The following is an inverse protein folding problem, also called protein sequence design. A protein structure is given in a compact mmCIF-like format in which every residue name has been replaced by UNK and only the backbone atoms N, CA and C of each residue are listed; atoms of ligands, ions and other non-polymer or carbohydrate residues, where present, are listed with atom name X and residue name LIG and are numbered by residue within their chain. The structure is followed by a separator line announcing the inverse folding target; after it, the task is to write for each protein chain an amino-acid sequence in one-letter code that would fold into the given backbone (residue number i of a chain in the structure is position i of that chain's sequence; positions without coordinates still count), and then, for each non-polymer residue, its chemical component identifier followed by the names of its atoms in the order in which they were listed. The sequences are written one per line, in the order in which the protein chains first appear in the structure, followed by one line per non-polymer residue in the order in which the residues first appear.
data_IF_560536894535
#
_entry.id   IF_560536894535
#
_cell.length_a   1.000
_cell.length_b   1.000
_cell.length_c   1.000
_cell.angle_alpha   90.00
_cell.angle_beta   90.00
_cell.angle_gamma   90.00
#
_symmetry.space_group_name_H-M   'P 1'
#
loop_
_entity.id
_entity.type
_entity.pdbx_description
1 polymer ?
#
# COMPACT_ATOMS: atom_id res chain seq x y z
N UNK A 1 1.90 -9.41 9.89
CA UNK A 1 3.22 -10.28 8.78
C UNK A 1 3.50 -11.40 9.14
N UNK A 2 3.96 -11.48 10.61
CA UNK A 2 4.80 -12.68 11.37
C UNK A 2 3.92 -14.26 11.24
N UNK A 3 2.39 -13.54 11.42
CA UNK A 3 2.06 -14.82 11.34
C UNK A 3 1.53 -15.80 10.05
N UNK A 4 1.67 -14.66 8.98
CA UNK A 4 1.15 -15.25 7.57
C UNK A 4 2.56 -16.78 7.06
N UNK A 5 4.13 -15.83 7.13
CA UNK A 5 5.09 -16.30 7.20
C UNK A 5 5.26 -17.84 7.95
N UNK A 6 4.70 -17.80 9.40
CA UNK A 6 4.38 -18.85 10.32
C UNK A 6 4.09 -19.75 9.42
N UNK A 7 2.15 -19.29 9.29
CA UNK A 7 1.73 -20.55 8.63
C UNK A 7 2.32 -21.36 7.04
N UNK A 8 3.15 -20.07 6.06
CA UNK A 8 3.11 -21.12 5.49
C UNK A 8 4.81 -22.13 5.58
N UNK A 9 5.27 -21.38 6.75
CA UNK A 9 6.64 -22.28 7.37
C UNK A 9 5.78 -23.55 7.46
N UNK A 10 4.49 -23.79 8.22
CA UNK A 10 4.24 -24.90 8.93
C UNK A 10 3.28 -25.65 7.73
N UNK A 11 2.90 -24.81 7.45
CA UNK A 11 2.39 -25.88 5.85
C UNK A 11 3.40 -26.47 5.15
N UNK A 12 4.83 -25.83 4.71
CA UNK A 12 5.55 -26.00 3.88
C UNK A 12 6.28 -27.91 4.69
N UNK A 13 6.69 -27.32 6.04
CA UNK A 13 7.27 -28.56 6.51
C UNK A 13 6.22 -29.48 7.24
N UNK A 14 4.31 -29.64 7.07
CA UNK A 14 3.81 -30.34 6.56
C UNK A 14 4.11 -31.01 5.28
N UNK A 15 3.86 -30.37 4.06
CA UNK A 15 4.16 -30.73 3.20
C UNK A 15 5.39 -31.55 2.58
N UNK A 16 6.47 -31.61 3.23
CA UNK A 16 7.72 -31.98 3.25
C UNK A 16 7.83 -33.42 3.55
N UNK A 17 7.00 -33.67 4.66
CA UNK A 17 6.84 -34.85 6.16
C UNK A 17 7.49 -34.57 6.83
N UNK A 18 7.98 -33.11 7.25
CA UNK A 18 8.73 -32.77 8.34
C UNK A 18 8.29 -32.62 9.35
N UNK A 19 7.13 -32.46 9.65
CA UNK A 19 6.19 -32.03 10.53
C UNK A 19 4.48 -33.24 10.60
N UNK A 20 4.29 -33.57 11.91
CA UNK A 20 2.56 -33.91 11.52
C UNK A 20 1.60 -33.81 12.14
N UNK A 21 1.68 -32.28 12.53
CA UNK A 21 0.41 -31.59 12.70
C UNK A 21 -0.48 -31.18 11.71
N UNK A 22 -1.91 -31.57 12.29
CA UNK A 22 -3.12 -31.79 11.13
C UNK A 22 -3.46 -30.14 10.36
N UNK A 23 -3.78 -29.97 9.22
CA UNK A 23 -4.33 -28.63 9.03
C UNK A 23 -5.11 -27.43 10.02
N UNK A 24 -5.96 -28.49 10.59
CA UNK A 24 -6.88 -27.71 11.88
C UNK A 24 -6.04 -27.06 12.81
N UNK A 25 -4.94 -27.87 13.30
CA UNK A 25 -3.93 -27.44 14.30
C UNK A 25 -3.02 -26.36 14.11
N UNK A 26 -2.77 -26.27 12.34
CA UNK A 26 -1.91 -25.22 11.95
C UNK A 26 -2.72 -24.37 11.79
N UNK A 27 -4.28 -24.35 11.78
CA UNK A 27 -5.31 -23.47 11.94
C UNK A 27 -5.42 -22.59 13.07
N UNK A 28 -5.22 -23.23 14.29
CA UNK A 28 -5.05 -23.24 15.71
C UNK A 28 -4.15 -22.37 16.17
N UNK A 29 -3.16 -23.14 15.60
CA UNK A 29 -1.86 -22.15 16.02
C UNK A 29 -1.38 -20.87 15.69
N UNK A 30 -1.66 -20.79 14.62
CA UNK A 30 -1.68 -19.50 13.69
C UNK A 30 -2.67 -18.55 13.90
N UNK A 31 -3.95 -18.68 14.51
CA UNK A 31 -4.80 -17.92 14.55
C UNK A 31 -5.91 -18.02 13.06
N UNK A 32 -5.69 -18.38 12.26
CA UNK A 32 -6.02 -18.90 10.89
C UNK A 32 -7.12 -19.38 10.99
N UNK A 33 -8.45 -19.22 10.16
CA UNK A 33 -9.79 -19.74 9.83
C UNK A 33 -8.72 -21.32 9.07
N UNK A 34 -9.36 -22.18 9.11
CA UNK A 34 -9.07 -23.67 8.45
C UNK A 34 -8.88 -23.72 6.63
N UNK A 35 -10.20 -22.95 6.63
CA UNK A 35 -10.35 -22.44 4.57
C UNK A 35 -9.37 -22.06 4.43
N UNK A 36 -8.45 -20.67 4.83
CA UNK A 36 -7.29 -20.02 4.68
C UNK A 36 -6.07 -20.61 4.70
N UNK A 37 -6.29 -21.67 5.59
CA UNK A 37 -4.81 -22.62 5.78
C UNK A 37 -5.25 -23.94 4.10
N UNK A 38 -6.17 -24.12 3.59
CA UNK A 38 -6.26 -24.67 2.64
C UNK A 38 -5.69 -23.98 1.33
N UNK A 39 -6.57 -22.97 1.67
CA UNK A 39 -6.00 -21.64 0.81
C UNK A 39 -4.50 -22.28 0.29
N UNK A 40 -3.90 -21.08 1.29
CA UNK A 40 -2.55 -21.15 1.04
C UNK A 40 -1.94 -22.62 0.58
N UNK A 41 -2.03 -23.62 1.09
CA UNK A 41 -2.02 -25.11 1.17
C UNK A 41 -1.79 -24.72 -0.62
N UNK A 42 -2.74 -24.90 -1.38
CA UNK A 42 -2.99 -24.53 -3.12
C UNK A 42 -2.37 -23.63 -3.48
N UNK A 43 -2.01 -22.43 -2.75
CA UNK A 43 -1.05 -21.62 -3.22
C UNK A 43 0.29 -21.90 -3.19
N UNK A 44 1.11 -22.51 -2.39
CA UNK A 44 2.04 -23.06 -1.93
C UNK A 44 2.17 -24.04 -3.18
N UNK A 45 1.36 -25.17 -3.07
CA UNK A 45 1.66 -26.23 -4.31
C UNK A 45 1.74 -25.81 -5.88
N UNK A 46 1.01 -24.64 -6.40
CA UNK A 46 0.99 -23.83 -7.17
C UNK A 46 2.13 -23.00 -7.57
N UNK A 47 2.83 -22.70 -6.37
CA UNK A 47 4.41 -21.79 -6.29
C UNK A 47 3.76 -20.37 -6.38
N UNK A 48 2.83 -19.81 -6.47
CA UNK A 48 1.84 -18.40 -6.05
C UNK A 48 1.87 -17.62 -5.36
N UNK A 49 1.97 -18.24 -3.73
CA UNK A 49 2.44 -17.64 -2.76
C UNK A 49 3.08 -16.54 -2.55
N UNK A 50 2.35 -15.11 -2.26
CA UNK A 50 3.47 -14.13 -2.05
C UNK A 50 2.85 -13.82 -0.67
N UNK A 51 3.71 -13.08 0.03
CA UNK A 51 4.16 -12.60 1.19
C UNK A 51 3.59 -10.76 1.23
N UNK A 52 3.25 -10.58 -0.37
CA UNK A 52 3.05 -9.11 -0.37
C UNK A 52 1.58 -8.86 0.07
N UNK A 53 1.32 -7.72 0.00
CA UNK A 53 -0.08 -7.59 0.43
C UNK A 53 -0.69 -7.15 -1.14
N UNK A 54 -1.80 -7.66 -1.40
CA UNK A 54 -2.27 -7.17 -3.29
C UNK A 54 -2.13 -5.74 -3.42
N UNK A 55 -2.64 -4.71 -2.74
CA UNK A 55 -2.32 -3.29 -2.58
C UNK A 55 -0.92 -2.67 -2.60
N UNK A 56 -0.30 -3.73 -1.81
CA UNK A 56 1.14 -3.02 -1.78
C UNK A 56 1.59 -2.56 -3.15
N UNK A 57 2.16 -1.13 -3.52
CA UNK A 57 2.25 -0.48 -4.47
C UNK A 57 1.57 -0.32 -6.08
N UNK A 58 0.24 -1.09 -5.59
CA UNK A 58 -0.63 -0.67 -6.64
C UNK A 58 -1.01 1.35 -6.67
N UNK A 59 -0.60 2.03 -7.91
CA UNK A 59 -1.22 2.91 -7.85
C UNK A 59 -2.81 3.03 -7.83
N UNK A 60 -3.17 3.88 -6.76
CA UNK A 60 -4.82 4.72 -6.95
C UNK A 60 -5.65 4.69 -7.88
N UNK A 61 -6.64 4.50 -8.27
CA UNK A 61 -7.91 4.87 -9.64
C UNK A 61 -7.77 6.22 -9.59
N UNK A 62 -7.80 7.03 -8.13
CA UNK A 62 -8.25 8.55 -8.38
C UNK A 62 -6.79 8.85 -8.03
N UNK A 63 -6.00 8.60 -8.83
CA UNK A 63 -4.32 9.81 -8.78
C UNK A 63 -4.39 10.70 -9.11
N UNK A 64 -4.10 12.04 -8.82
CA UNK A 64 -4.39 13.10 -9.62
C UNK A 64 -3.23 12.79 -11.17
N UNK A 65 -3.25 13.00 -12.09
CA UNK A 65 -2.49 13.13 -13.39
C UNK A 65 -1.68 14.11 -13.23
N UNK A 66 -0.34 13.85 -13.67
CA UNK A 66 0.86 14.95 -13.67
C UNK A 66 0.46 16.01 -14.32
N UNK A 67 -0.07 16.08 -15.32
CA UNK A 67 -0.27 17.72 -16.09
C UNK A 67 -1.18 18.43 -15.18
N UNK A 68 -2.02 17.94 -14.31
CA UNK A 68 -2.75 18.66 -13.57
C UNK A 68 -1.83 18.97 -11.82
N UNK A 69 -1.01 18.54 -11.66
CA UNK A 69 -0.02 18.59 -10.59
C UNK A 69 0.70 19.76 -11.17
N UNK A 70 1.60 19.92 -12.12
CA UNK A 70 1.79 20.63 -12.68
C UNK A 70 1.43 21.59 -12.31
N UNK A 71 0.17 21.92 -13.40
CA UNK A 71 -0.89 22.68 -12.86
C UNK A 71 -1.08 24.14 -11.69
N UNK A 72 -1.61 22.91 -10.98
CA UNK A 72 -1.67 23.46 -9.46
C UNK A 72 -0.02 24.30 -9.36
N UNK A 73 1.02 23.69 -9.38
CA UNK A 73 2.31 24.51 -8.71
C UNK A 73 2.83 25.12 -9.65
N UNK A 74 2.44 25.24 -11.13
CA UNK A 74 2.57 26.65 -11.90
C UNK A 74 1.72 27.99 -11.22
N UNK A 75 0.27 27.96 -11.01
CA UNK A 75 -0.47 28.40 -10.28
C UNK A 75 0.07 29.41 -8.87
N UNK A 76 0.25 28.19 -8.13
CA UNK A 76 0.56 28.56 -7.24
C UNK A 76 1.69 29.38 -7.00
N UNK A 77 3.23 28.94 -7.94
CA UNK A 77 4.16 29.69 -8.03
C UNK A 77 3.51 31.01 -8.70
N UNK A 78 3.18 31.41 -8.93
CA UNK A 78 2.71 32.87 -9.65
C UNK A 78 1.66 33.70 -8.46
N UNK A 79 0.98 32.77 -7.57
CA UNK A 79 0.43 33.66 -6.72
C UNK A 79 0.95 33.98 -5.61
N UNK A 80 0.69 34.89 -4.77
CA UNK A 80 1.17 35.63 -3.47
C UNK A 80 -0.30 35.00 -2.73
N UNK A 81 -0.91 34.22 -2.57
CA UNK A 81 -1.76 33.68 -2.03
C UNK A 81 -1.51 32.90 -0.99
N UNK A 82 -1.94 33.07 0.41
CA UNK A 82 -1.76 31.69 1.79
C UNK A 82 -2.50 30.49 0.96
N UNK A 83 -2.19 29.47 0.80
CA UNK A 83 -2.19 28.02 1.02
C UNK A 83 -3.58 27.54 0.80
N UNK A 84 -4.05 28.47 1.89
CA UNK A 84 -5.38 28.00 2.35
C UNK A 84 -6.45 29.13 1.19
N UNK A 85 -5.94 30.22 0.99
CA UNK A 85 -7.01 31.02 0.30
C UNK A 85 -6.45 30.28 -1.13
N UNK A 86 -5.57 29.45 -1.82
CA UNK A 86 -5.42 29.25 -2.61
C UNK A 86 -5.97 27.99 -3.37
N UNK A 87 -6.19 26.74 -2.16
CA UNK A 87 -6.76 25.56 -2.23
C UNK A 87 -8.59 25.77 -2.66
N UNK A 88 -8.98 26.76 -1.75
CA UNK A 88 -10.57 27.60 -2.24
C UNK A 88 -10.84 28.42 -3.51
N UNK A 89 -9.67 28.92 -4.05
CA UNK A 89 -9.81 29.41 -5.04
C UNK A 89 -9.31 28.09 -6.61
N UNK A 90 -8.71 27.45 -6.31
CA UNK A 90 -8.65 26.30 -7.30
C UNK A 90 -9.79 25.67 -7.08
N UNK A 91 -10.28 25.11 -6.44
CA UNK A 91 -12.21 24.62 -6.62
C UNK A 91 -12.13 23.12 -6.84
N UNK A 92 -11.16 22.69 -7.81
CA UNK A 92 -11.51 21.39 -8.54
C UNK A 92 -10.85 20.14 -8.21
N UNK A 93 -10.25 20.94 -6.99
CA UNK A 93 -9.55 19.14 -6.37
C UNK A 93 -9.78 19.45 -4.59
N UNK A 94 -10.36 18.61 -3.73
CA UNK A 94 -10.09 18.41 -2.11
C UNK A 94 -9.35 19.59 -1.92
N UNK A 95 -9.43 19.76 -0.57
CA UNK A 95 -8.32 20.73 0.11
C UNK A 95 -7.01 20.19 0.07
N UNK A 96 -7.09 18.69 0.46
CA UNK A 96 -5.99 17.90 1.27
C UNK A 96 -5.23 17.42 -0.34
N UNK A 97 -6.26 17.26 -1.39
CA UNK A 97 -5.31 16.96 -2.28
C UNK A 97 -4.51 18.51 -2.96
N UNK A 98 -5.08 19.14 -2.70
CA UNK A 98 -4.18 20.43 -3.54
C UNK A 98 -3.07 21.14 -2.81
N UNK A 99 -3.64 20.74 -1.03
CA UNK A 99 -2.34 20.78 -0.17
C UNK A 99 -1.20 19.92 -0.29
N UNK A 100 -1.51 19.07 -0.71
CA UNK A 100 -0.42 17.49 -0.66
C UNK A 100 0.49 18.06 -1.63
N UNK A 101 0.21 18.15 -2.76
CA UNK A 101 0.48 19.02 -3.83
C UNK A 101 1.68 19.80 -4.12
N UNK A 102 1.27 20.86 -3.35
CA UNK A 102 1.89 22.31 -2.82
C UNK A 102 3.11 21.88 -2.30
N UNK A 103 2.64 21.04 -0.74
CA UNK A 103 3.32 20.63 0.23
C UNK A 103 4.47 20.11 0.14
N UNK A 104 4.41 18.91 -1.19
CA UNK A 104 5.59 17.91 -1.78
C UNK A 104 6.73 19.04 -2.61
N UNK A 105 5.77 19.88 -3.28
CA UNK A 105 6.45 20.84 -4.17
C UNK A 105 7.74 21.54 -3.13
N UNK A 106 6.90 22.28 -1.91
CA UNK A 106 7.76 23.27 -1.30
C UNK A 106 8.93 22.39 -0.83
N UNK A 107 8.55 20.87 -0.14
CA UNK A 107 9.52 20.23 0.66
C UNK A 107 10.94 19.85 -0.54
N UNK A 108 10.92 19.46 -1.75
CA UNK A 108 11.54 18.99 -2.71
C UNK A 108 12.18 20.07 -3.22
N UNK A 109 11.60 21.62 -3.04
CA UNK A 109 12.63 22.81 -3.53
C UNK A 109 13.26 23.33 -2.36
N UNK A 110 12.81 22.91 -0.96
CA UNK A 110 14.38 23.12 0.00
C UNK A 110 15.50 22.17 0.17
N UNK A 111 15.10 20.95 -0.69
CA UNK A 111 15.80 19.62 -0.66
C UNK A 111 17.06 20.16 -1.89
N UNK A 112 16.55 21.29 -2.59
CA UNK A 112 16.79 21.16 -3.78
C UNK A 112 17.75 22.55 -3.59
N UNK A 113 18.01 23.17 -2.18
CA UNK A 113 18.65 24.71 -1.85
C UNK A 113 19.60 23.82 -1.39
N UNK A 114 19.60 22.63 -0.44
CA UNK A 114 20.45 21.90 0.84
C UNK A 114 21.83 21.49 -0.13
#
# INVERSE_FOLDING_TARGET
MKEKEEAIKLIQKKLDNNSFYTYNEIAEITGYHPKYILKLKKEIQEGTVSLEHGNKNRKPINAIPEEEKQKIISLYKRSNASIRRFCKFYGRRSYSCVYNVIQEYLRNKEEDNL
#
